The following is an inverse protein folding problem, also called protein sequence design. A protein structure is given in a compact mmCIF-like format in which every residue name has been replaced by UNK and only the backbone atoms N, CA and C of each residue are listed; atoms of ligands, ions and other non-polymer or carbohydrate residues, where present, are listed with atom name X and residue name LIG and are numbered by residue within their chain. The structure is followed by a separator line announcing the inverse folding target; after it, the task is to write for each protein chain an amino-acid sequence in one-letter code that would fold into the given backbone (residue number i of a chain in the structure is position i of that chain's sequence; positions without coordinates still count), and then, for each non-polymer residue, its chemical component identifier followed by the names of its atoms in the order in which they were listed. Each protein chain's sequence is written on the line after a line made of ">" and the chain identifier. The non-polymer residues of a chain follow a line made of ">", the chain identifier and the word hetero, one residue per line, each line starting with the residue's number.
data_IF_139014932311
#
_entry.id   IF_139014932311
#
_cell.length_a   1.000
_cell.length_b   1.000
_cell.length_c   1.000
_cell.angle_alpha   90.00
_cell.angle_beta   90.00
_cell.angle_gamma   90.00
#
_symmetry.space_group_name_H-M   'P 1'
#
loop_
_entity.id
_entity.type
_entity.pdbx_description
1 polymer ?
#
# COMPACT_ATOMS: atom_id res chain seq x y z
N UNK A 1 -7.14 -5.34 -15.12
CA UNK A 1 -5.77 -5.64 -15.43
C UNK A 1 -5.60 -7.16 -14.86
N UNK A 2 -4.66 -8.13 -15.67
CA UNK A 2 -4.30 -9.02 -15.61
C UNK A 2 -3.80 -9.60 -13.90
N UNK A 3 -4.36 -10.81 -13.42
CA UNK A 3 -4.42 -11.65 -12.31
C UNK A 3 -2.89 -11.81 -12.05
N UNK A 4 -2.05 -11.77 -13.17
CA UNK A 4 -0.98 -12.82 -12.60
C UNK A 4 0.17 -11.61 -12.90
N UNK A 5 -0.17 -10.59 -13.71
CA UNK A 5 0.57 -9.35 -13.63
C UNK A 5 0.57 -8.71 -12.28
N UNK A 6 -0.80 -8.68 -11.35
CA UNK A 6 -0.78 -7.38 -10.68
C UNK A 6 -0.10 -8.43 -9.71
N UNK A 7 -0.33 -10.29 -9.39
CA UNK A 7 0.99 -10.76 -8.24
C UNK A 7 2.33 -10.45 -8.38
N UNK A 8 2.64 -10.34 -10.28
CA UNK A 8 4.15 -10.19 -9.68
C UNK A 8 4.42 -8.91 -9.55
N UNK A 9 3.77 -8.10 -9.64
CA UNK A 9 3.94 -6.40 -9.18
C UNK A 9 4.11 -6.38 -7.67
N UNK A 10 2.96 -7.05 -7.22
CA UNK A 10 3.19 -7.22 -5.61
C UNK A 10 3.96 -8.09 -5.03
N UNK A 11 4.15 -9.04 -5.34
CA UNK A 11 5.54 -9.72 -4.96
C UNK A 11 7.02 -9.62 -5.31
N UNK A 12 7.48 -8.65 -6.29
CA UNK A 12 8.17 -7.92 -6.62
C UNK A 12 8.67 -6.35 -5.20
N UNK A 13 7.54 -5.76 -5.32
CA UNK A 13 7.25 -4.24 -4.54
C UNK A 13 7.49 -5.51 -2.81
N UNK A 14 6.79 -6.34 -2.64
CA UNK A 14 6.57 -6.57 -1.49
C UNK A 14 8.34 -7.10 -1.03
N UNK A 15 9.46 -7.52 -1.97
CA UNK A 15 10.58 -7.83 -1.40
C UNK A 15 11.38 -6.92 -1.60
N UNK A 16 11.27 -5.79 -2.77
CA UNK A 16 12.61 -4.94 -2.84
C UNK A 16 11.59 -2.76 -1.84
N UNK A 17 10.87 -3.38 -1.88
CA UNK A 17 9.99 -1.97 -0.97
C UNK A 17 9.72 -2.33 -0.06
N UNK A 18 10.28 -1.86 1.41
CA UNK A 18 9.90 -2.12 2.73
C UNK A 18 8.09 -1.14 3.06
N UNK A 19 8.07 -0.35 2.58
CA UNK A 19 6.59 0.47 2.34
C UNK A 19 5.57 -0.82 2.03
N UNK A 20 5.48 -1.48 0.76
CA UNK A 20 5.15 -2.72 0.71
C UNK A 20 4.72 -3.87 0.95
N UNK A 21 6.08 -4.50 1.98
CA UNK A 21 6.05 -5.51 3.28
C UNK A 21 4.79 -5.11 3.92
N UNK A 22 4.38 -6.35 4.28
CA UNK A 22 3.14 -6.21 5.54
C UNK A 22 3.55 -5.90 6.65
N UNK A 23 3.58 -5.44 7.66
CA UNK A 23 4.23 -4.65 8.78
C UNK A 23 3.10 -4.84 10.05
N UNK A 24 3.24 -5.23 11.31
CA UNK A 24 2.64 -5.23 12.44
C UNK A 24 2.63 -3.98 12.77
N UNK A 25 1.56 -2.91 13.53
CA UNK A 25 1.72 -1.51 14.28
C UNK A 25 1.99 -2.65 15.63
N UNK A 26 2.85 -0.89 16.35
CA UNK A 26 2.90 -0.57 17.43
C UNK A 26 2.04 -1.78 18.48
N UNK A 27 0.91 -1.85 18.38
CA UNK A 27 0.18 -2.25 19.33
C UNK A 27 -0.33 -3.71 18.63
N UNK A 28 0.20 -4.71 18.12
CA UNK A 28 0.76 -5.74 17.31
C UNK A 28 -0.16 -6.59 16.13
N UNK A 29 -1.23 -5.56 15.66
CA UNK A 29 -2.20 -5.52 14.64
C UNK A 29 -1.35 -5.57 13.03
N UNK A 30 -1.51 -6.14 12.49
CA UNK A 30 -1.02 -6.06 10.88
C UNK A 30 -1.80 -5.31 9.94
N UNK A 31 -0.75 -4.49 9.56
CA UNK A 31 -1.14 -3.42 8.70
C UNK A 31 -1.65 -3.57 7.10
N UNK A 32 -2.19 -2.75 6.56
CA UNK A 32 -2.28 -3.51 4.80
C UNK A 32 -1.85 -4.32 4.47
N UNK A 33 -1.95 -5.22 4.02
CA UNK A 33 -1.22 -6.18 3.11
C UNK A 33 -0.64 -5.38 1.73
N UNK A 34 0.27 -6.38 1.41
CA UNK A 34 0.70 -5.61 -0.25
C UNK A 34 -0.15 -5.33 -1.39
N UNK A 35 -0.95 -6.10 -1.69
CA UNK A 35 -2.04 -6.72 -2.54
C UNK A 35 -2.74 -5.09 -2.26
N UNK A 36 -3.22 -4.96 -0.87
CA UNK A 36 -4.10 -3.77 -0.51
C UNK A 36 -3.29 -2.11 -0.69
N UNK A 37 -2.15 -2.29 -0.70
CA UNK A 37 -0.95 -0.85 -0.51
C UNK A 37 -0.87 -0.60 -2.27
N UNK A 38 -0.77 -2.08 -3.33
CA UNK A 38 -0.79 -1.96 -4.50
C UNK A 38 -1.82 -1.11 -5.07
N UNK A 39 -2.81 -1.69 -4.60
CA UNK A 39 -4.15 -1.22 -5.62
C UNK A 39 -4.26 0.46 -4.96
N UNK A 40 -4.17 0.77 -4.07
CA UNK A 40 -4.02 2.16 -3.20
C UNK A 40 -3.49 2.78 -4.20
N UNK A 41 -2.13 2.46 -4.43
CA UNK A 41 -1.08 3.22 -5.27
C UNK A 41 -0.84 3.22 -6.62
N UNK A 42 -1.59 2.39 -7.67
CA UNK A 42 -1.89 1.89 -9.16
C UNK A 42 -3.35 3.04 -8.52
N UNK A 43 -4.14 3.14 -8.19
CA UNK A 43 -5.12 3.82 -8.09
C UNK A 43 -4.85 5.77 -7.77
N UNK A 44 -3.99 5.72 -7.09
CA UNK A 44 -3.42 7.20 -7.54
C UNK A 44 -2.88 7.92 -8.25
N UNK A 45 -1.90 6.75 -9.08
CA UNK A 45 -1.33 6.74 -10.15
C UNK A 45 -2.20 7.31 -11.50
N UNK A 46 -3.68 6.22 -11.00
CA UNK A 46 -4.31 6.27 -12.40
C UNK A 46 -5.48 7.43 -12.51
N UNK A 47 -5.75 7.98 -11.09
CA UNK A 47 -6.60 8.69 -11.22
C UNK A 47 -6.33 10.20 -10.74
N UNK A 48 -5.03 10.43 -10.02
CA UNK A 48 -4.14 11.37 -9.45
C UNK A 48 -5.21 11.62 -7.94
N UNK A 49 -4.38 12.21 -6.96
CA UNK A 49 -5.07 11.95 -5.42
C UNK A 49 -6.43 12.92 -5.74
N UNK A 50 -7.28 11.63 -5.49
CA UNK A 50 -9.07 12.03 -5.17
C UNK A 50 -8.95 11.50 -3.73
N UNK A 51 -8.27 12.12 -3.29
CA UNK A 51 -8.30 13.65 -1.65
C UNK A 51 -9.12 13.17 -0.46
N UNK A 52 -9.58 11.94 -0.90
CA UNK A 52 -10.02 11.52 0.62
C UNK A 52 -9.72 10.15 1.63
N UNK A 53 -9.27 8.70 0.74
CA UNK A 53 -8.75 7.53 1.49
C UNK A 53 -7.42 7.78 1.63
N UNK A 54 -6.88 8.71 1.08
CA UNK A 54 -5.56 9.12 1.25
C UNK A 54 -4.89 9.70 2.52
N UNK A 55 -5.89 10.51 3.02
CA UNK A 55 -5.19 11.45 4.32
C UNK A 55 -5.56 10.42 5.38
N UNK A 56 -5.91 9.75 5.56
CA UNK A 56 -6.30 8.30 6.90
C UNK A 56 -4.63 7.95 6.88
N UNK A 57 -4.26 7.64 5.99
CA UNK A 57 -2.81 6.93 5.29
C UNK A 57 -2.09 7.91 5.97
N UNK A 58 -1.83 9.13 5.82
CA UNK A 58 -0.70 10.33 5.73
C UNK A 58 -1.06 10.37 6.89
N UNK A 59 -1.35 10.85 7.48
CA UNK A 59 -1.94 10.56 9.42
C UNK A 59 -1.28 9.51 10.17
N UNK A 60 -1.45 8.54 9.79
CA UNK A 60 -0.15 7.74 10.30
C UNK A 60 1.28 7.34 9.95
N UNK A 61 1.77 8.19 9.01
CA UNK A 61 3.37 7.93 8.74
C UNK A 61 3.79 9.36 9.48
N UNK A 62 2.72 10.40 9.73
CA UNK A 62 2.91 12.12 10.22
C UNK A 62 3.20 12.03 12.31
N UNK A 63 2.38 10.62 12.60
CA UNK A 63 2.89 10.64 13.90
C UNK A 63 4.43 10.47 14.50
N UNK A 64 5.30 11.19 13.78
CA UNK A 64 6.81 10.85 14.78
C UNK A 64 6.39 11.82 15.88
#
# INVERSE_FOLDING_TARGET
>A
MNKLLFMHIVHRLSNEVCFFRQKKDVTGRLGLSPPQKCTAAIRVLAYGSALDAVDEYLRLGATT
#
